data_IF_421421784152
#
_entry.id   IF_421421784152
#
_cell.length_a   1.000
_cell.length_b   1.000
_cell.length_c   1.000
_cell.angle_alpha   90.00
_cell.angle_beta   90.00
_cell.angle_gamma   90.00
#
_symmetry.space_group_name_H-M   'P 1'
#
loop_
_entity.id
_entity.type
_entity.pdbx_description
1 polymer ?
#
# COMPACT_ATOMS: atom_id res chain seq x y z
N UNK A 1 -15.98 -23.01 2.02
CA UNK A 1 -14.82 -22.42 0.50
C UNK A 1 -13.64 -22.24 1.18
N UNK A 2 -12.71 -23.16 1.52
CA UNK A 2 -11.45 -23.16 2.08
C UNK A 2 -10.34 -22.95 1.41
N UNK A 3 -10.23 -22.37 0.24
CA UNK A 3 -9.38 -22.12 -1.27
C UNK A 3 -9.43 -20.82 -1.06
N UNK A 4 -9.75 -19.40 -0.41
CA UNK A 4 -9.60 -18.07 -0.55
C UNK A 4 -8.58 -18.12 0.44
N UNK A 5 -7.38 -17.16 0.02
CA UNK A 5 -6.81 -16.50 1.23
C UNK A 5 -7.69 -15.04 1.59
N UNK A 6 -7.07 -14.95 2.86
CA UNK A 6 -7.70 -13.79 3.85
C UNK A 6 -6.96 -12.85 3.57
N UNK A 7 -8.35 -11.45 3.67
CA UNK A 7 -7.84 -10.16 2.94
C UNK A 7 -6.63 -9.53 3.39
N UNK A 8 -6.21 -10.13 4.79
CA UNK A 8 -4.82 -9.96 5.30
C UNK A 8 -4.64 -11.16 5.75
N UNK A 9 -2.94 -11.43 5.28
CA UNK A 9 -2.52 -12.64 5.58
C UNK A 9 -0.90 -12.44 6.13
N UNK A 10 -0.06 -13.32 6.33
CA UNK A 10 1.41 -13.30 6.92
C UNK A 10 1.91 -14.28 6.13
N UNK A 11 3.33 -13.86 5.37
CA UNK A 11 4.21 -15.01 5.03
C UNK A 11 6.17 -14.50 6.02
N UNK A 12 6.18 -15.57 5.87
CA UNK A 12 7.74 -15.68 6.16
C UNK A 12 8.85 -15.59 5.03
N UNK A 13 8.56 -16.14 3.64
CA UNK A 13 9.20 -16.16 2.63
C UNK A 13 9.00 -15.03 1.82
N UNK A 14 9.87 -15.21 0.88
CA UNK A 14 9.37 -13.90 -0.25
C UNK A 14 10.48 -14.16 -1.69
N UNK A 15 10.13 -13.97 -2.64
CA UNK A 15 10.78 -13.41 -3.79
C UNK A 15 10.92 -12.60 -4.37
N UNK A 16 12.07 -11.61 -4.50
CA UNK A 16 12.29 -10.24 -4.98
C UNK A 16 12.24 -10.40 -6.46
N UNK A 17 11.65 -9.88 -7.60
CA UNK A 17 11.97 -10.11 -8.95
C UNK A 17 12.06 -8.62 -9.26
N UNK A 18 12.95 -8.48 -10.52
CA UNK A 18 13.36 -7.53 -11.23
C UNK A 18 12.18 -6.44 -12.35
N UNK A 19 11.12 -7.12 -12.81
CA UNK A 19 10.19 -7.15 -13.58
C UNK A 19 9.02 -7.78 -13.41
N UNK A 20 7.72 -6.69 -14.19
CA UNK A 20 6.55 -7.45 -13.80
C UNK A 20 6.31 -8.87 -14.07
N UNK A 21 7.14 -8.99 -15.33
CA UNK A 21 7.18 -10.04 -16.27
C UNK A 21 7.71 -11.67 -15.45
N UNK A 22 8.85 -11.28 -15.00
CA UNK A 22 8.99 -12.48 -13.87
C UNK A 22 8.48 -12.55 -13.07
N UNK A 23 7.68 -11.54 -12.22
CA UNK A 23 6.96 -11.56 -11.31
C UNK A 23 5.19 -12.37 -11.78
N UNK A 24 4.73 -12.29 -12.76
CA UNK A 24 3.73 -12.73 -13.50
C UNK A 24 4.01 -14.12 -14.06
N UNK A 25 5.39 -14.43 -14.09
CA UNK A 25 5.65 -16.01 -14.41
C UNK A 25 5.50 -16.55 -13.01
N UNK A 26 6.02 -15.96 -12.26
CA UNK A 26 6.56 -16.69 -11.01
C UNK A 26 4.80 -17.29 -10.25
N UNK A 27 4.17 -16.03 -10.17
CA UNK A 27 2.81 -15.96 -9.75
C UNK A 27 1.87 -17.08 -10.83
N UNK A 28 2.55 -17.70 -11.79
CA UNK A 28 1.45 -18.56 -13.06
C UNK A 28 2.24 -20.19 -12.87
N UNK A 29 2.87 -20.28 -11.86
CA UNK A 29 4.02 -21.73 -11.75
C UNK A 29 3.37 -22.64 -10.80
N UNK A 30 3.20 -23.46 -10.86
CA UNK A 30 2.50 -24.68 -10.16
C UNK A 30 2.78 -24.84 -8.73
N UNK A 31 3.91 -24.42 -8.88
CA UNK A 31 4.59 -24.72 -7.36
C UNK A 31 4.68 -23.11 -6.36
N UNK A 32 3.74 -22.10 -7.32
CA UNK A 32 3.77 -20.93 -6.24
C UNK A 32 2.73 -20.93 -5.62
N UNK A 33 2.76 -20.83 -4.05
CA UNK A 33 1.62 -21.05 -3.20
C UNK A 33 1.46 -18.91 -2.68
N UNK A 34 0.62 -18.67 -2.70
CA UNK A 34 0.29 -17.18 -2.12
C UNK A 34 0.08 -17.34 -0.27
N UNK A 35 -0.32 -18.57 0.05
CA UNK A 35 -0.02 -18.48 1.51
C UNK A 35 1.52 -18.97 2.29
N UNK A 36 2.84 -19.20 1.18
CA UNK A 36 3.99 -19.55 2.00
C UNK A 36 4.42 -18.66 1.17
N UNK A 37 4.34 -18.05 0.18
CA UNK A 37 5.56 -16.88 -0.36
C UNK A 37 4.77 -15.90 -1.17
N UNK A 38 5.45 -14.55 -0.84
CA UNK A 38 5.22 -13.32 -1.41
C UNK A 38 5.81 -12.83 -2.86
N UNK A 39 5.84 -12.56 -3.68
CA UNK A 39 6.60 -11.78 -5.03
C UNK A 39 6.88 -10.20 -4.44
N UNK A 40 7.85 -9.68 -4.40
CA UNK A 40 8.11 -8.24 -4.01
C UNK A 40 8.88 -7.73 -4.98
N UNK A 41 8.61 -6.18 -5.30
CA UNK A 41 9.75 -5.70 -6.39
C UNK A 41 10.47 -4.86 -6.18
N UNK A 42 10.79 -5.03 -4.41
CA UNK A 42 12.07 -4.67 -3.95
C UNK A 42 12.63 -5.61 -3.10
N UNK A 43 13.81 -5.57 -2.40
CA UNK A 43 14.27 -6.42 -1.03
C UNK A 43 13.42 -5.27 0.44
N UNK A 44 13.17 -6.13 0.66
CA UNK A 44 12.39 -5.82 2.32
C UNK A 44 13.67 -5.74 3.17
N UNK A 45 13.30 -4.37 3.90
CA UNK A 45 14.25 -3.54 4.80
C UNK A 45 13.94 -3.48 5.96
N UNK A 46 14.51 -4.07 7.05
CA UNK A 46 14.32 -4.52 8.25
C UNK A 46 13.72 -6.27 8.85
N UNK A 47 13.65 -6.78 7.38
CA UNK A 47 13.37 -8.46 7.85
C UNK A 47 15.12 -8.81 8.31
N UNK A 48 15.06 -9.15 9.36
CA UNK A 48 16.80 -9.36 10.35
C UNK A 48 16.30 -10.82 10.11
N UNK A 49 17.10 -11.45 8.90
CA UNK A 49 17.11 -13.16 8.50
C UNK A 49 15.64 -13.65 8.34
N UNK A 50 15.22 -14.27 7.46
CA UNK A 50 13.73 -15.09 7.81
C UNK A 50 14.23 -16.47 8.26
N UNK A 51 13.01 -16.67 9.53
CA UNK A 51 12.92 -17.98 10.53
C UNK A 51 12.20 -18.78 9.24
N UNK A 52 12.87 -19.44 8.47
CA UNK A 52 12.40 -20.53 7.01
C UNK A 52 11.40 -21.84 8.21
N UNK A 53 10.41 -21.40 8.76
CA UNK A 53 9.15 -22.73 9.24
C UNK A 53 8.22 -21.94 10.34
N UNK A 54 8.13 -20.78 10.34
CA UNK A 54 6.86 -20.40 10.97
C UNK A 54 5.89 -19.34 10.37
N UNK A 55 5.61 -19.83 8.81
CA UNK A 55 4.75 -19.21 8.33
C UNK A 55 3.59 -19.64 8.20
N UNK A 56 3.07 -20.68 9.28
CA UNK A 56 1.84 -21.53 9.81
C UNK A 56 0.90 -20.77 11.11
N UNK A 57 1.68 -20.21 12.01
CA UNK A 57 1.59 -20.11 13.54
C UNK A 57 1.43 -18.03 13.53
N UNK A 58 1.25 -17.27 12.54
CA UNK A 58 1.03 -15.90 12.58
C UNK A 58 -0.30 -15.97 12.44
N UNK A 59 -0.96 -14.99 13.47
CA UNK A 59 -2.56 -14.49 14.14
C UNK A 59 -2.56 -13.23 12.85
N UNK A 60 -3.36 -12.68 12.18
CA UNK A 60 -3.68 -11.42 11.68
C UNK A 60 -5.23 -11.18 11.65
N UNK A 61 -5.39 -9.84 12.94
CA UNK A 61 -6.82 -9.49 12.48
C UNK A 61 -7.27 -8.30 12.32
N UNK A 62 -8.17 -8.63 11.05
CA UNK A 62 -8.41 -7.07 10.99
C UNK A 62 -9.47 -5.92 12.16
N UNK A 63 -9.28 -4.89 13.04
CA UNK A 63 -9.57 -4.47 14.33
C UNK A 63 -10.46 -3.27 13.33
N UNK A 64 -10.24 -2.66 12.22
CA UNK A 64 -11.06 -1.65 11.92
C UNK A 64 -10.65 -1.75 10.06
N UNK A 65 -11.66 -1.27 9.19
CA UNK A 65 -11.26 -1.60 8.00
C UNK A 65 -12.26 -0.26 7.13
N UNK A 66 -11.86 0.69 7.06
CA UNK A 66 -12.64 1.98 6.61
C UNK A 66 -11.85 2.48 5.35
N UNK A 67 -12.26 3.25 3.90
CA UNK A 67 -11.97 3.49 2.89
C UNK A 67 -10.61 4.40 3.24
N UNK A 68 -10.12 5.13 4.29
CA UNK A 68 -8.84 6.17 4.28
C UNK A 68 -8.23 5.26 5.80
N UNK A 69 -8.54 4.18 6.02
CA UNK A 69 -7.99 3.83 7.02
C UNK A 69 -7.88 2.68 7.64
N UNK A 70 -6.71 1.37 7.47
CA UNK A 70 -7.34 -0.09 8.17
C UNK A 70 -6.34 0.02 9.08
N UNK A 71 -6.57 -0.71 10.24
CA UNK A 71 -5.73 -1.05 11.48
C UNK A 71 -5.63 -3.03 11.63
N UNK A 72 -4.44 -2.91 11.81
CA UNK A 72 -4.76 -4.64 11.92
C UNK A 72 -3.90 -5.05 13.24
N UNK A 73 -4.53 -5.88 13.49
CA UNK A 73 -3.40 -6.67 14.84
C UNK A 73 -3.05 -7.84 13.94
N UNK A 74 -1.54 -8.32 14.26
CA UNK A 74 -0.73 -9.42 13.89
C UNK A 74 -0.21 -9.31 15.20
N UNK A 75 0.21 -11.14 15.27
CA UNK A 75 0.91 -11.53 16.47
C UNK A 75 1.67 -13.22 15.61
N UNK A 76 3.38 -12.81 15.35
CA UNK A 76 3.64 -13.71 14.95
C UNK A 76 5.12 -14.25 15.63
N UNK A 77 5.53 -15.35 15.55
CA UNK A 77 6.70 -15.91 16.04
C UNK A 77 8.21 -16.08 15.84
N UNK A 78 7.71 -15.02 14.18
CA UNK A 78 8.79 -14.86 13.42
C UNK A 78 8.79 -13.15 12.81
N UNK A 79 9.64 -12.74 12.13
CA UNK A 79 9.83 -11.35 11.60
C UNK A 79 9.34 -11.91 9.92
N UNK A 80 8.42 -11.33 9.18
CA UNK A 80 7.87 -11.63 8.75
C UNK A 80 7.07 -10.43 7.49
N UNK A 81 6.68 -10.75 6.67
CA UNK A 81 5.59 -10.03 5.34
C UNK A 81 4.18 -10.07 6.03
N UNK A 82 3.88 -8.90 6.21
CA UNK A 82 2.12 -8.94 6.67
C UNK A 82 1.89 -8.36 4.60
N UNK A 83 1.05 -9.14 4.38
CA UNK A 83 0.32 -9.08 2.66
C UNK A 83 -1.56 -8.59 3.25
N UNK A 84 -1.64 -7.23 2.44
CA UNK A 84 -2.91 -6.95 2.14
C UNK A 84 -3.61 -6.96 0.79
N UNK A 85 -4.65 -7.51 1.40
CA UNK A 85 -4.93 -7.51 -0.21
C UNK A 85 -6.16 -6.43 -0.66
N UNK A 86 -5.32 -4.96 -1.14
CA UNK A 86 -5.72 -4.18 -1.53
C UNK A 86 -4.97 -3.70 -2.59
N UNK A 87 -4.91 -2.92 -3.56
CA UNK A 87 -4.62 -2.51 -4.13
C UNK A 87 -3.17 -1.29 -3.74
N UNK A 88 -2.10 -1.86 -4.05
CA UNK A 88 -1.00 -0.69 -4.13
C UNK A 88 -1.49 0.28 -4.69
N UNK A 89 -1.41 1.58 -4.28
CA UNK A 89 -1.80 3.17 -4.42
C UNK A 89 -1.02 4.23 -3.61
N UNK A 90 -0.51 5.00 -4.73
CA UNK A 90 0.34 6.42 -3.77
C UNK A 90 -0.50 7.12 -2.63
N UNK A 91 0.42 7.94 -1.94
CA UNK A 91 -0.69 8.43 -0.65
C UNK A 91 -0.99 7.60 0.29
N UNK A 92 -1.24 5.81 0.55
CA UNK A 92 -0.86 5.29 1.50
C UNK A 92 0.46 5.72 2.35
N UNK A 93 0.68 5.36 3.79
CA UNK A 93 0.99 5.49 4.47
C UNK A 93 0.89 3.77 5.12
N UNK A 94 1.99 3.84 6.08
CA UNK A 94 1.90 2.55 6.59
C UNK A 94 2.48 2.49 8.41
N UNK A 95 2.46 2.11 9.30
CA UNK A 95 2.99 2.17 10.46
C UNK A 95 3.25 0.74 11.00
N UNK A 96 4.45 0.11 11.86
CA UNK A 96 3.85 -0.82 12.80
C UNK A 96 4.15 0.09 14.41
N UNK A 97 3.53 -0.43 14.89
CA UNK A 97 2.88 0.58 16.18
C UNK A 97 2.67 1.71 16.49
N UNK A 98 4.04 2.47 16.25
CA UNK A 98 4.11 3.69 16.39
C UNK A 98 5.30 3.85 15.07
N UNK A 99 6.06 3.53 14.50
CA UNK A 99 7.46 3.82 13.77
C UNK A 99 6.34 3.43 12.56
N UNK A 100 7.02 4.58 11.27
CA UNK A 100 6.66 4.66 9.97
C UNK A 100 7.17 3.47 9.44
N UNK A 101 6.61 2.79 8.25
CA UNK A 101 7.12 1.33 7.39
C UNK A 101 6.90 1.83 5.92
N UNK A 102 7.80 1.77 5.63
CA UNK A 102 7.62 1.45 3.82
C UNK A 102 6.62 0.81 3.84
N UNK A 103 5.69 1.04 2.95
CA UNK A 103 4.81 0.03 1.73
C UNK A 103 5.21 -0.06 0.44
N UNK A 104 5.40 -1.76 0.46
CA UNK A 104 6.28 -2.27 -0.27
C UNK A 104 4.72 -2.84 -1.43
N UNK A 105 5.09 -2.81 -2.86
CA UNK A 105 4.11 -4.17 -3.73
C UNK A 105 4.60 -5.02 -4.00
N UNK A 106 3.20 -6.26 -3.22
CA UNK A 106 3.71 -7.38 -3.07
C UNK A 106 2.69 -8.01 -4.37
N UNK A 107 2.96 -9.43 -5.18
CA UNK A 107 2.14 -10.06 -6.10
C UNK A 107 1.95 -8.91 -7.21
N UNK A 108 2.35 -8.22 -7.17
CA UNK A 108 2.42 -6.93 -8.76
C UNK A 108 1.23 -6.22 -8.13
N UNK A 109 0.17 -6.33 -7.35
CA UNK A 109 -0.81 -5.26 -7.39
C UNK A 109 -1.18 -5.29 -6.25
N UNK A 110 -0.41 -5.91 -4.90
CA UNK A 110 -1.11 -5.76 -3.36
C UNK A 110 0.09 -4.93 -2.38
N UNK A 111 -0.45 -4.75 -1.51
CA UNK A 111 0.20 -3.49 -0.23
C UNK A 111 0.97 -4.66 0.74
N UNK A 112 2.48 -4.44 0.72
CA UNK A 112 2.98 -5.35 1.98
C UNK A 112 3.73 -4.46 2.69
N UNK A 113 3.71 -4.91 4.03
CA UNK A 113 4.45 -4.17 5.38
C UNK A 113 5.57 -5.37 6.02
N UNK A 114 6.92 -5.13 6.49
CA UNK A 114 7.12 -6.12 7.25
C UNK A 114 7.15 -5.70 8.64
N UNK A 115 6.87 -6.89 9.10
CA UNK A 115 6.12 -6.56 10.87
C UNK A 115 7.18 -7.58 11.93
N UNK A 116 7.88 -7.08 12.40
CA UNK A 116 8.84 -8.02 13.22
C UNK A 116 7.98 -8.94 14.25
N UNK A 117 8.75 -10.12 14.71
CA UNK A 117 8.50 -10.87 15.83
C UNK A 117 7.79 -10.67 16.86
N UNK A 118 6.67 -10.61 17.24
CA UNK A 118 5.55 -10.54 18.44
C UNK A 118 4.81 -9.76 17.83
N UNK A 119 3.99 -9.37 19.26
CA UNK A 119 2.23 -8.32 18.79
C UNK A 119 2.70 -7.14 18.32
N UNK A 120 2.01 -7.37 17.25
CA UNK A 120 2.30 -5.37 16.94
C UNK A 120 0.90 -5.13 16.07
N UNK A 121 0.77 -3.92 16.06
CA UNK A 121 -0.73 -3.16 15.47
C UNK A 121 -0.34 -2.40 14.44
N UNK A 122 -0.57 -3.08 13.18
CA UNK A 122 0.09 -2.63 11.67
C UNK A 122 -1.41 -1.79 11.72
N UNK A 123 -1.03 -0.49 11.03
CA UNK A 123 -1.74 0.79 10.22
C UNK A 123 -1.67 1.37 9.09
N UNK A 124 -2.61 1.47 8.12
CA UNK A 124 -2.36 1.93 6.53
C UNK A 124 -3.22 2.83 6.95
N UNK A 125 -3.20 4.15 6.80
CA UNK A 125 -3.49 5.80 6.44
C UNK A 125 -3.69 6.35 5.30
N UNK A 126 -4.19 6.31 4.78
CA UNK A 126 -4.42 7.53 3.69
C UNK A 126 -4.47 8.72 3.99
N UNK A 127 -3.29 9.19 2.86
CA UNK A 127 -2.84 10.98 2.85
C UNK A 127 -3.53 11.60 1.94
N UNK A 128 -4.17 12.22 2.35
CA UNK A 128 -5.20 13.27 1.40
C UNK A 128 -4.40 14.55 0.93
N UNK A 129 -3.16 14.77 1.68
CA UNK A 129 -2.49 16.35 1.04
C UNK A 129 -2.17 16.72 -0.04
N UNK A 130 -1.55 15.90 -1.31
CA UNK A 130 -1.58 15.82 -2.68
C UNK A 130 -3.16 16.20 -3.25
N UNK A 131 -4.11 15.24 -2.92
CA UNK A 131 -4.96 15.73 -3.51
C UNK A 131 -5.30 17.36 -3.35
N UNK A 132 -5.29 17.90 -1.99
CA UNK A 132 -5.79 19.16 -1.29
C UNK A 132 -5.21 20.10 -2.11
N UNK A 133 -4.19 19.77 -2.13
CA UNK A 133 -2.90 21.11 -3.35
C UNK A 133 -3.59 21.15 -4.56
N UNK A 134 -4.10 19.75 -5.26
CA UNK A 134 -4.38 19.77 -6.63
C UNK A 134 -5.74 20.53 -5.97
N UNK A 135 -6.82 20.29 -5.61
CA UNK A 135 -7.82 21.60 -5.36
C UNK A 135 -7.34 23.20 -5.25
N UNK A 136 -6.55 22.94 -3.87
CA UNK A 136 -6.18 24.72 -4.16
C UNK A 136 -5.73 24.95 -5.36
N UNK A 137 -5.20 24.32 -6.32
CA UNK A 137 -4.54 25.25 -7.62
C UNK A 137 -5.20 24.67 -8.85
N UNK A 138 -6.26 24.50 -8.62
CA UNK A 138 -7.21 24.31 -9.53
C UNK A 138 -8.34 25.65 -9.13
N UNK A 139 -8.56 26.16 -7.85
CA UNK A 139 -8.90 27.25 -7.47
C UNK A 139 -8.43 28.03 -8.34
N UNK A 140 -6.92 28.24 -8.00
CA UNK A 140 -6.30 29.39 -8.48
C UNK A 140 -6.42 29.98 -9.71
N UNK A 141 -6.16 28.70 -10.95
CA UNK A 141 -6.18 28.82 -12.13
C UNK A 141 -7.95 28.98 -12.13
N UNK A 142 -8.92 28.63 -12.10
CA UNK A 142 -10.33 29.09 -12.18
C UNK A 142 -10.32 30.74 -11.89
N UNK A 143 -10.32 31.06 -10.70
CA UNK A 143 -10.28 32.54 -10.40
C UNK A 143 -9.17 32.97 -11.51
N UNK A 144 -7.89 33.04 -11.54
CA UNK A 144 -7.21 33.56 -12.18
C UNK A 144 -7.38 33.84 -13.99
N UNK A 145 -8.14 32.37 -14.19
CA UNK A 145 -9.14 32.57 -15.91
C UNK A 145 -10.17 33.21 -16.05
N UNK A 146 -10.85 33.03 -15.08
CA UNK A 146 -12.20 33.85 -14.63
C UNK A 146 -12.19 35.51 -14.61
N UNK A 147 -11.03 35.70 -13.70
CA UNK A 147 -10.41 37.15 -13.89
C UNK A 147 -10.11 37.88 -15.02
N UNK A 148 -9.16 36.77 -15.80
CA UNK A 148 -8.53 37.34 -16.99
C UNK A 148 -9.48 37.27 -18.36
N UNK A 149 -10.69 36.76 -18.08
CA UNK A 149 -12.36 37.05 -19.36
C UNK A 149 -12.55 37.99 -18.87
N UNK A 150 -13.03 38.42 -17.48
CA UNK A 150 -13.67 39.58 -16.82
C UNK A 150 -12.60 41.05 -17.38
N UNK A 151 -11.94 40.89 -17.58
CA UNK A 151 -10.88 42.18 -17.68
C UNK A 151 -10.66 42.34 -19.24
N UNK A 152 -10.96 40.91 -19.95
CA UNK A 152 -10.84 41.10 -21.39
C UNK A 152 -12.13 41.54 -22.22
N UNK A 153 -13.40 41.47 -21.08
CA UNK A 153 -14.58 41.86 -21.57
C UNK A 153 -15.01 43.37 -21.13
N UNK A 154 -14.45 43.99 -20.22
CA UNK A 154 -14.15 45.16 -19.64
C UNK A 154 -13.94 46.07 -20.74
N UNK A 155 -12.57 45.73 -21.12
CA UNK A 155 -11.50 46.76 -21.83
C UNK A 155 -12.34 46.42 -23.34
N UNK A 156 -12.68 45.64 -23.70
CA UNK A 156 -13.84 45.56 -25.33
C UNK A 156 -14.63 46.58 -25.19
N UNK A 157 -16.00 46.34 -24.20
CA UNK A 157 -16.98 47.53 -23.98
C UNK A 157 -16.14 49.02 -23.99
N UNK A 158 -15.05 49.67 -23.46
CA UNK A 158 -14.17 50.53 -23.67
C UNK A 158 -14.11 51.42 -24.65
N UNK A 159 -13.71 50.51 -25.83
CA UNK A 159 -13.18 50.43 -27.11
C UNK A 159 -14.23 51.01 -28.52
N UNK A 160 -16.00 50.74 -27.70
CA UNK A 160 -16.78 51.47 -28.83
C UNK A 160 -17.50 52.07 -28.47
#
# INVERSE_FOLDING_TARGET
NEESLPRAFFVSDYKVVNNKEQALELLKSKDFSPKDVVVLDEEPVGLGGLSTGAHGSAVVEIKKYSPQKVILNVSSPSSGILVFSDLFYPGWKASVDREETKIMKANTVLRAVVVPEGKHIVKFVYDPSPFNLGIKLSLCTIVSTSLIILVSNISGLKKH
#
